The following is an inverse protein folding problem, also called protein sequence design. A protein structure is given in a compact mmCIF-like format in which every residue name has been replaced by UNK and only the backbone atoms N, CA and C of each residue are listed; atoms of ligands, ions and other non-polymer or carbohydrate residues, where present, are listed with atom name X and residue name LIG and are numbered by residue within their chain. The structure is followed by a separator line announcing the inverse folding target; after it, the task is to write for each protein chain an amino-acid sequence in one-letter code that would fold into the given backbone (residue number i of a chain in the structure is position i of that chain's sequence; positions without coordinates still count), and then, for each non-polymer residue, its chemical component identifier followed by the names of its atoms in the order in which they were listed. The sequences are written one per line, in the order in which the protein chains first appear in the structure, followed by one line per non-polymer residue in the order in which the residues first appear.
data_IF_456305967314
#
_entry.id   IF_456305967314
#
_cell.length_a   1.000
_cell.length_b   1.000
_cell.length_c   1.000
_cell.angle_alpha   90.00
_cell.angle_beta   90.00
_cell.angle_gamma   90.00
#
_symmetry.space_group_name_H-M   'P 1'
#
loop_
_entity.id
_entity.type
_entity.pdbx_description
1 polymer ?
#
# COMPACT_ATOMS: atom_id res chain seq x y z
N UNK A 1 2.55 -2.00 -19.98
CA UNK A 1 1.82 -1.66 -18.87
C UNK A 1 1.94 0.15 -19.32
N UNK A 2 0.35 0.81 -19.04
CA UNK A 2 0.84 2.04 -19.55
C UNK A 2 0.64 3.07 -18.30
N UNK A 3 1.58 4.21 -18.60
CA UNK A 3 1.53 5.03 -17.20
C UNK A 3 0.51 6.25 -17.96
N UNK A 4 -0.61 6.45 -16.95
CA UNK A 4 -0.91 7.86 -17.33
C UNK A 4 -0.77 8.98 -16.03
N UNK A 5 -0.25 9.90 -15.95
CA UNK A 5 -0.16 10.76 -15.21
C UNK A 5 -1.67 12.04 -14.82
N UNK A 6 -2.31 12.07 -15.20
CA UNK A 6 -3.76 12.73 -15.54
C UNK A 6 -5.18 11.86 -15.41
N UNK A 7 -6.12 12.17 -15.00
CA UNK A 7 -7.12 11.50 -14.83
C UNK A 7 -7.43 11.36 -16.11
N UNK A 8 -7.81 11.98 -17.23
CA UNK A 8 -7.56 12.18 -18.58
C UNK A 8 -7.19 10.91 -19.58
N UNK A 9 -5.88 11.01 -19.02
CA UNK A 9 -5.16 9.61 -20.14
C UNK A 9 -5.13 8.09 -19.32
N UNK A 10 -5.92 8.23 -18.09
CA UNK A 10 -5.85 6.56 -17.50
C UNK A 10 -7.09 6.31 -18.33
N UNK A 11 -8.94 7.85 -17.72
CA UNK A 11 -9.76 6.99 -18.86
C UNK A 11 -9.80 7.10 -20.05
N UNK A 12 -8.87 7.88 -20.93
CA UNK A 12 -8.51 7.41 -22.23
C UNK A 12 -8.36 5.51 -22.37
N UNK A 13 -7.28 5.26 -21.76
CA UNK A 13 -6.47 3.70 -21.34
C UNK A 13 -7.75 3.00 -21.51
N UNK A 14 -8.83 3.46 -20.29
CA UNK A 14 -9.80 2.73 -20.11
C UNK A 14 -10.94 2.57 -21.33
N UNK A 15 -10.97 3.43 -21.84
CA UNK A 15 -11.71 3.34 -23.13
C UNK A 15 -11.29 3.03 -24.48
N UNK A 16 -9.59 3.03 -24.71
CA UNK A 16 -9.39 2.41 -25.66
C UNK A 16 -9.29 0.81 -25.03
N UNK A 17 -9.40 0.17 -24.32
CA UNK A 17 -9.62 -1.02 -23.75
C UNK A 17 -10.72 -1.67 -24.34
N UNK A 18 -11.79 -1.22 -24.10
CA UNK A 18 -12.85 -1.41 -24.01
C UNK A 18 -13.81 -1.26 -25.51
N UNK A 19 -13.41 -0.32 -25.94
CA UNK A 19 -13.49 -0.37 -27.55
C UNK A 19 -12.02 -1.74 -28.19
N UNK A 20 -11.26 -1.70 -27.35
CA UNK A 20 -10.29 -3.38 -28.15
C UNK A 20 -11.65 -4.38 -27.61
N UNK A 21 -11.85 -4.50 -26.72
CA UNK A 21 -13.18 -5.24 -26.39
C UNK A 21 -14.31 -5.63 -27.41
N UNK A 22 -14.84 -4.13 -27.59
CA UNK A 22 -15.87 -4.28 -28.43
C UNK A 22 -15.75 -4.87 -29.73
N UNK A 23 -14.55 -4.62 -30.76
CA UNK A 23 -14.09 -4.96 -31.83
C UNK A 23 -13.82 -6.11 -31.81
N UNK A 24 -13.20 -7.07 -31.29
CA UNK A 24 -13.49 -8.47 -31.24
C UNK A 24 -15.13 -8.79 -30.98
N UNK A 25 -15.82 -8.14 -30.54
CA UNK A 25 -17.29 -8.63 -31.05
C UNK A 25 -17.68 -8.77 -32.39
N UNK A 26 -17.76 -9.88 -32.81
CA UNK A 26 -18.44 -10.22 -33.95
C UNK A 26 -19.93 -10.39 -34.03
N UNK A 27 -20.67 -10.18 -35.14
CA UNK A 27 -22.50 -9.97 -35.22
C UNK A 27 -22.86 -11.95 -34.47
N UNK A 28 -22.27 -12.47 -34.78
CA UNK A 28 -22.32 -13.88 -34.19
C UNK A 28 -22.07 -13.95 -32.33
N UNK A 29 -21.61 -13.09 -32.06
CA UNK A 29 -20.84 -13.58 -31.01
C UNK A 29 -20.91 -12.32 -30.21
N UNK A 30 -21.88 -12.43 -28.98
CA UNK A 30 -22.26 -11.18 -28.33
C UNK A 30 -20.86 -11.19 -27.29
N UNK A 31 -19.92 -10.84 -27.23
CA UNK A 31 -18.55 -11.52 -26.80
C UNK A 31 -18.50 -11.17 -25.11
N UNK A 32 -19.14 -9.67 -24.75
CA UNK A 32 -19.68 -9.76 -23.09
C UNK A 32 -20.12 -10.69 -22.17
N UNK A 33 -20.73 -11.60 -22.95
CA UNK A 33 -21.11 -12.26 -22.26
C UNK A 33 -20.09 -13.87 -21.96
N UNK A 34 -19.20 -13.56 -22.96
CA UNK A 34 -18.53 -14.73 -23.17
C UNK A 34 -16.87 -14.39 -23.17
N UNK A 35 -16.69 -13.51 -22.31
CA UNK A 35 -14.81 -13.10 -21.79
C UNK A 35 -14.71 -12.46 -20.66
N UNK A 36 -13.80 -12.64 -19.72
CA UNK A 36 -13.38 -11.90 -18.83
C UNK A 36 -12.82 -10.64 -18.57
N UNK A 37 -12.86 -9.72 -18.51
CA UNK A 37 -12.06 -8.52 -18.68
C UNK A 37 -11.40 -8.06 -16.85
N UNK A 38 -10.17 -7.76 -16.93
CA UNK A 38 -9.75 -7.49 -16.15
C UNK A 38 -9.14 -6.08 -16.04
N UNK A 39 -9.83 -4.87 -15.80
CA UNK A 39 -8.37 -3.53 -15.78
C UNK A 39 -8.14 -3.83 -14.62
N UNK A 40 -6.67 -3.65 -14.52
CA UNK A 40 -5.75 -2.92 -13.17
C UNK A 40 -4.96 -1.74 -13.13
N UNK A 41 -5.48 -1.23 -11.78
CA UNK A 41 -4.59 0.33 -11.95
C UNK A 41 -3.73 0.03 -10.84
N UNK A 42 -2.30 0.31 -11.40
CA UNK A 42 -1.24 0.45 -9.93
C UNK A 42 -1.09 2.37 -9.82
N UNK A 43 -1.13 1.94 -8.30
CA UNK A 43 -0.84 3.49 -7.95
C UNK A 43 0.42 3.26 -7.22
N UNK A 44 1.16 4.44 -7.28
CA UNK A 44 2.26 4.67 -6.37
C UNK A 44 2.16 5.88 -5.86
N UNK A 45 2.48 6.08 -4.79
CA UNK A 45 2.59 7.33 -3.89
C UNK A 45 3.65 7.43 -3.21
N UNK A 46 4.34 8.49 -3.28
CA UNK A 46 5.50 8.83 -2.75
C UNK A 46 5.12 10.13 -1.14
N UNK A 47 5.79 9.71 -0.90
CA UNK A 47 5.28 10.88 0.91
C UNK A 47 6.03 12.23 0.68
N UNK A 48 5.55 13.32 0.80
CA UNK A 48 5.48 14.83 0.57
C UNK A 48 6.95 14.84 1.33
N UNK A 49 7.67 16.09 0.78
CA UNK A 49 8.73 16.51 1.69
C UNK A 49 10.14 15.76 1.63
N UNK A 50 10.42 14.27 0.89
CA UNK A 50 11.47 14.07 0.58
C UNK A 50 11.57 13.12 1.41
N UNK A 51 10.09 12.15 2.00
CA UNK A 51 10.26 10.94 2.66
C UNK A 51 10.46 9.84 1.58
N UNK A 52 11.64 9.28 2.22
CA UNK A 52 11.70 7.67 1.72
C UNK A 52 10.73 6.72 1.72
N UNK A 53 9.73 6.84 2.00
CA UNK A 53 8.43 6.00 1.77
C UNK A 53 8.18 5.89 0.54
N UNK A 54 7.63 4.51 0.03
CA UNK A 54 6.71 4.72 -1.05
C UNK A 54 5.52 3.70 -0.79
N UNK A 55 4.39 4.53 -0.66
CA UNK A 55 3.16 3.65 -1.54
C UNK A 55 2.87 2.85 -2.21
N UNK A 56 2.41 1.35 -2.55
CA UNK A 56 1.62 0.95 -3.51
C UNK A 56 0.77 0.35 -3.25
N UNK A 57 -0.33 0.55 -4.11
CA UNK A 57 -1.58 0.11 -3.89
C UNK A 57 -1.76 -0.49 -5.85
N UNK A 58 -2.73 -1.51 -5.82
CA UNK A 58 -3.27 -2.38 -7.06
C UNK A 58 -4.63 -2.43 -6.93
N UNK A 59 -5.81 -1.53 -7.61
CA UNK A 59 -6.80 -2.06 -7.59
C UNK A 59 -7.42 -2.83 -9.08
N UNK A 60 -7.82 -4.06 -8.94
CA UNK A 60 -8.41 -5.04 -10.03
C UNK A 60 -10.07 -4.80 -9.99
N UNK A 61 -10.43 -3.78 -11.35
CA UNK A 61 -11.98 -3.59 -11.64
C UNK A 61 -11.91 -5.17 -13.02
N UNK A 62 -12.91 -6.52 -12.34
CA UNK A 62 -13.33 -7.26 -12.46
C UNK A 62 -14.22 -7.33 -13.52
N UNK A 63 -14.66 -7.70 -14.87
CA UNK A 63 -16.12 -8.03 -15.28
C UNK A 63 -15.82 -9.52 -15.61
N UNK A 64 -16.66 -10.37 -15.02
CA UNK A 64 -16.49 -12.04 -14.65
C UNK A 64 -17.98 -12.54 -16.42
N UNK A 65 -17.64 -12.64 -17.09
CA UNK A 65 -18.35 -13.93 -18.60
C UNK A 65 -19.95 -14.06 -17.68
N UNK A 66 -20.55 -14.80 -18.64
CA UNK A 66 -22.07 -15.40 -17.60
C UNK A 66 -21.85 -16.41 -16.82
N UNK A 67 -22.09 -16.59 -16.17
CA UNK A 67 -22.40 -18.29 -15.18
C UNK A 67 -23.23 -19.13 -15.91
N UNK A 68 -23.98 -18.76 -16.62
CA UNK A 68 -24.86 -20.00 -17.10
C UNK A 68 -24.32 -21.34 -17.84
N UNK A 69 -24.77 -22.04 -17.38
CA UNK A 69 -24.23 -23.74 -17.84
C UNK A 69 -24.86 -23.76 -19.42
N UNK A 70 -23.90 -24.21 -20.25
CA UNK A 70 -23.68 -24.37 -21.81
C UNK A 70 -24.79 -25.30 -22.20
N UNK A 71 -25.55 -26.31 -21.44
CA UNK A 71 -26.84 -27.12 -21.19
C UNK A 71 -27.97 -26.69 -22.22
N UNK A 72 -28.44 -25.58 -21.46
CA UNK A 72 -29.33 -24.52 -21.97
C UNK A 72 -28.99 -23.54 -23.11
N UNK A 73 -27.98 -23.20 -23.79
CA UNK A 73 -27.66 -22.93 -24.89
C UNK A 73 -27.75 -23.96 -26.20
N UNK A 74 -28.63 -24.23 -26.63
CA UNK A 74 -28.46 -24.88 -28.00
C UNK A 74 -27.74 -24.51 -29.14
N UNK A 75 -26.65 -24.55 -29.00
CA UNK A 75 -25.54 -24.24 -29.78
C UNK A 75 -24.49 -25.46 -29.63
N UNK A 76 -24.40 -25.80 -31.30
CA UNK A 76 -23.46 -27.08 -32.13
C UNK A 76 -22.05 -26.70 -32.34
N UNK A 77 -21.13 -27.15 -32.11
CA UNK A 77 -19.97 -27.50 -32.82
C UNK A 77 -19.02 -26.13 -31.98
N UNK A 78 -18.59 -24.96 -32.68
CA UNK A 78 -17.78 -23.72 -32.46
C UNK A 78 -18.12 -23.10 -31.30
N UNK A 79 -19.44 -23.32 -31.18
CA UNK A 79 -20.15 -22.41 -29.91
C UNK A 79 -20.05 -23.00 -28.66
N UNK A 80 -20.09 -24.34 -28.76
CA UNK A 80 -19.59 -25.67 -27.62
C UNK A 80 -18.51 -25.71 -27.11
N UNK A 81 -17.13 -25.28 -28.36
CA UNK A 81 -16.06 -25.36 -27.88
C UNK A 81 -15.49 -23.98 -26.95
N UNK A 82 -16.29 -22.94 -27.14
CA UNK A 82 -16.02 -21.83 -26.87
C UNK A 82 -16.83 -21.46 -25.54
N UNK A 83 -17.46 -21.86 -25.14
CA UNK A 83 -18.51 -22.19 -24.13
C UNK A 83 -17.82 -23.06 -22.88
N UNK A 84 -16.83 -23.89 -23.27
CA UNK A 84 -16.28 -24.80 -22.60
C UNK A 84 -14.93 -24.17 -22.27
N UNK A 85 -14.59 -23.19 -23.02
CA UNK A 85 -13.20 -22.35 -21.92
C UNK A 85 -13.71 -21.62 -21.33
N UNK A 86 -14.78 -20.70 -21.23
CA UNK A 86 -15.25 -19.46 -20.53
C UNK A 86 -15.90 -20.06 -19.36
N UNK A 87 -16.62 -21.50 -19.12
CA UNK A 87 -16.99 -21.90 -17.85
C UNK A 87 -15.44 -22.72 -17.12
N UNK A 88 -14.34 -22.93 -17.73
CA UNK A 88 -13.24 -23.47 -17.48
C UNK A 88 -12.63 -22.75 -16.63
N UNK A 89 -12.12 -20.90 -17.21
CA UNK A 89 -12.39 -20.12 -16.39
C UNK A 89 -12.59 -20.01 -14.56
N UNK A 90 -13.90 -19.95 -15.00
CA UNK A 90 -15.17 -19.75 -13.84
C UNK A 90 -14.71 -21.00 -13.09
N UNK A 91 -14.50 -22.40 -13.74
CA UNK A 91 -14.53 -23.41 -12.81
C UNK A 91 -13.48 -23.38 -11.70
N UNK A 92 -12.28 -22.95 -12.64
CA UNK A 92 -10.62 -22.85 -11.76
C UNK A 92 -11.21 -21.42 -10.71
N UNK A 93 -11.92 -20.89 -11.10
CA UNK A 93 -12.10 -19.76 -9.71
C UNK A 93 -12.77 -20.30 -8.49
N UNK A 94 -13.98 -21.15 -9.09
CA UNK A 94 -14.39 -21.79 -7.93
C UNK A 94 -13.85 -22.43 -7.43
N UNK A 95 -12.93 -23.00 -8.10
CA UNK A 95 -12.39 -24.26 -7.17
C UNK A 95 -10.72 -23.93 -6.28
N UNK A 96 -10.31 -22.50 -6.52
CA UNK A 96 -9.99 -22.03 -5.95
C UNK A 96 -10.53 -20.83 -4.64
N UNK A 97 -11.52 -20.49 -4.79
CA UNK A 97 -12.55 -20.50 -3.53
C UNK A 97 -12.83 -21.83 -2.41
N UNK A 98 -13.20 -22.86 -3.29
CA UNK A 98 -13.95 -24.05 -2.86
C UNK A 98 -12.66 -24.30 -1.54
N UNK A 99 -10.85 -24.30 -2.14
CA UNK A 99 -9.44 -24.69 -2.00
C UNK A 99 -9.75 -23.94 -0.31
N UNK A 100 -9.56 -22.16 -0.60
CA UNK A 100 -9.31 -21.44 0.42
C UNK A 100 -10.54 -21.71 1.92
N UNK A 101 -11.96 -22.09 1.55
CA UNK A 101 -12.61 -22.35 2.33
C UNK A 101 -11.81 -23.97 2.87
N UNK A 102 -11.61 -24.57 2.53
CA UNK A 102 -10.87 -25.91 3.11
C UNK A 102 -9.81 -25.44 3.84
N UNK A 103 -9.04 -24.48 3.48
CA UNK A 103 -7.65 -24.36 4.20
C UNK A 103 -8.22 -23.82 5.42
N UNK A 104 -9.01 -22.91 5.04
CA UNK A 104 -9.78 -22.64 6.85
C UNK A 104 -9.73 -23.31 7.60
N UNK A 105 -10.14 -24.25 6.92
CA UNK A 105 -11.06 -25.91 8.11
C UNK A 105 -9.13 -26.36 7.94
N UNK A 106 -8.65 -26.38 7.56
CA UNK A 106 -7.18 -27.39 7.78
C UNK A 106 -7.31 -28.02 6.76
N UNK A 107 -8.36 -28.67 6.63
CA UNK A 107 -8.29 -29.36 5.10
C UNK A 107 -7.42 -29.55 4.08
N UNK A 108 -7.14 -28.59 3.58
CA UNK A 108 -6.16 -28.54 2.38
C UNK A 108 -5.04 -27.17 2.53
N UNK A 109 -3.89 -27.73 2.18
CA UNK A 109 -2.70 -26.81 1.89
C UNK A 109 -2.84 -25.83 0.77
N UNK A 110 -3.02 -26.77 -0.49
CA UNK A 110 -2.51 -26.30 -1.74
C UNK A 110 -3.53 -25.60 -2.00
N UNK A 111 -3.47 -24.45 -2.49
CA UNK A 111 -4.20 -23.62 -3.26
C UNK A 111 -4.31 -23.34 -5.02
N UNK A 112 -4.95 -24.16 -5.50
CA UNK A 112 -4.30 -24.61 -7.42
C UNK A 112 -4.99 -23.24 -8.65
N UNK A 113 -4.30 -22.00 -7.97
CA UNK A 113 -4.33 -20.70 -8.57
C UNK A 113 -3.79 -20.51 -10.09
N UNK A 114 -2.52 -21.39 -10.26
CA UNK A 114 -1.84 -21.62 -11.59
C UNK A 114 -2.69 -22.62 -12.23
N UNK A 115 -4.06 -23.15 -12.15
CA UNK A 115 -4.50 -23.72 -13.10
C UNK A 115 -5.27 -22.78 -14.59
N UNK A 116 -5.30 -21.79 -14.11
CA UNK A 116 -6.01 -20.62 -14.83
C UNK A 116 -4.85 -19.53 -14.54
N UNK A 117 -4.87 -18.37 -15.99
CA UNK A 117 -4.46 -17.14 -16.06
C UNK A 117 -5.23 -15.89 -14.82
N UNK A 118 -6.37 -16.34 -15.09
CA UNK A 118 -7.68 -14.78 -14.17
C UNK A 118 -7.12 -15.38 -12.68
N UNK A 119 -7.05 -17.38 -12.45
CA UNK A 119 -6.64 -17.60 -10.88
C UNK A 119 -5.12 -17.13 -10.35
N UNK A 120 -4.26 -16.80 -11.56
CA UNK A 120 -3.41 -16.56 -11.34
C UNK A 120 -2.93 -15.73 -10.90
N UNK A 121 -3.72 -14.09 -11.86
CA UNK A 121 -3.71 -13.01 -11.66
C UNK A 121 -4.26 -12.48 -10.76
N UNK A 122 -5.91 -13.10 -9.89
CA UNK A 122 -6.49 -13.06 -8.94
C UNK A 122 -5.66 -13.32 -7.66
N UNK A 123 -4.74 -14.00 -7.36
CA UNK A 123 -4.03 -14.36 -6.33
C UNK A 123 -4.01 -13.80 -5.15
N UNK A 124 -3.80 -12.52 -5.28
CA UNK A 124 -3.99 -11.43 -4.42
C UNK A 124 -5.04 -11.14 -3.97
N UNK A 125 -6.05 -10.94 -4.75
CA UNK A 125 -7.40 -10.86 -3.99
C UNK A 125 -8.08 -11.70 -3.69
N UNK A 126 -7.90 -13.18 -3.92
CA UNK A 126 -8.27 -14.18 -3.31
C UNK A 126 -7.58 -15.04 -1.72
N UNK A 127 -8.10 -14.58 -1.38
CA UNK A 127 -6.83 -15.25 0.12
C UNK A 127 -5.53 -14.94 0.46
N UNK A 128 -5.52 -13.54 -0.09
CA UNK A 128 -3.89 -12.75 0.45
C UNK A 128 -3.95 -11.28 0.71
N UNK A 129 -2.89 -10.60 0.45
CA UNK A 129 -2.57 -8.96 0.82
C UNK A 129 -4.13 -8.26 -0.49
N UNK A 130 -5.45 -8.24 0.04
CA UNK A 130 -6.04 -7.22 -1.13
C UNK A 130 -7.82 -7.18 0.09
N UNK A 131 -8.45 -5.93 -0.24
CA UNK A 131 -9.65 -5.82 0.11
C UNK A 131 -10.45 -6.45 -1.14
N UNK A 132 -11.37 -6.96 -0.81
CA UNK A 132 -12.04 -7.91 -2.26
C UNK A 132 -13.53 -7.54 -1.39
N UNK A 133 -14.39 -7.32 -2.92
CA UNK A 133 -15.46 -6.91 -2.94
C UNK A 133 -16.28 -7.80 -4.12
N UNK A 134 -17.24 -9.00 -4.44
CA UNK A 134 -17.91 -9.58 -4.85
C UNK A 134 -19.17 -8.56 -5.04
N UNK A 135 -19.60 -8.06 -6.15
CA UNK A 135 -20.92 -7.77 -6.43
C UNK A 135 -21.54 -8.88 -7.12
N UNK A 136 -23.10 -9.31 -6.51
CA UNK A 136 -23.48 -10.52 -7.21
C UNK A 136 -24.75 -10.03 -8.52
N UNK A 137 -24.67 -9.97 -9.46
CA UNK A 137 -25.71 -9.81 -10.16
C UNK A 137 -26.84 -10.80 -10.22
N UNK A 138 -27.51 -10.29 -10.34
CA UNK A 138 -29.01 -11.34 -10.44
C UNK A 138 -30.06 -11.04 -11.10
N UNK A 139 -31.13 -12.00 -11.69
CA UNK A 139 -32.12 -11.88 -12.81
C UNK A 139 -33.67 -12.25 -11.75
N UNK A 140 -34.11 -10.91 -11.62
CA UNK A 140 -35.78 -11.44 -11.14
C UNK A 140 -36.58 -12.25 -12.03
N UNK A 141 -36.22 -12.46 -13.25
CA UNK A 141 -37.06 -13.33 -14.14
C UNK A 141 -37.21 -14.35 -13.31
N UNK A 142 -38.59 -14.91 -13.47
CA UNK A 142 -38.80 -16.77 -13.27
C UNK A 142 -37.72 -17.29 -13.87
N UNK A 143 -38.06 -17.46 -15.77
CA UNK A 143 -36.91 -18.03 -16.41
C UNK A 143 -35.47 -18.59 -16.02
N UNK A 144 -35.02 -17.01 -15.13
CA UNK A 144 -33.71 -16.92 -14.06
C UNK A 144 -33.45 -17.13 -12.68
N UNK A 145 -34.52 -17.77 -12.50
CA UNK A 145 -34.63 -18.02 -11.22
C UNK A 145 -33.41 -19.36 -10.58
N UNK A 146 -33.27 -19.86 -11.19
CA UNK A 146 -32.25 -21.26 -10.75
C UNK A 146 -30.92 -20.91 -11.07
N UNK A 147 -30.23 -19.88 -12.33
CA UNK A 147 -29.37 -19.10 -11.90
C UNK A 147 -29.14 -18.27 -10.99
N UNK A 148 -29.78 -17.32 -10.55
CA UNK A 148 -29.93 -16.27 -9.89
C UNK A 148 -29.47 -17.32 -8.50
N UNK A 149 -30.22 -18.33 -8.15
CA UNK A 149 -29.96 -19.18 -7.31
C UNK A 149 -28.62 -19.84 -7.08
N UNK A 150 -27.91 -20.00 -8.35
CA UNK A 150 -26.45 -20.62 -8.70
C UNK A 150 -25.41 -19.15 -7.96
N UNK A 151 -26.08 -18.06 -8.53
CA UNK A 151 -24.93 -16.79 -8.40
C UNK A 151 -24.65 -16.16 -7.02
N UNK A 152 -26.16 -16.58 -6.12
CA UNK A 152 -25.87 -15.87 -4.56
C UNK A 152 -25.87 -17.54 -3.68
N UNK A 153 -25.42 -18.51 -4.14
CA UNK A 153 -24.85 -19.54 -3.71
C UNK A 153 -23.26 -19.55 -4.07
N UNK A 154 -22.95 -18.90 -4.96
CA UNK A 154 -21.68 -18.98 -5.32
C UNK A 154 -20.94 -17.49 -4.25
N UNK A 155 -21.32 -16.41 -4.45
CA UNK A 155 -21.22 -15.03 -4.11
C UNK A 155 -21.05 -15.38 -2.33
N UNK A 156 -21.86 -16.33 -1.42
CA UNK A 156 -21.91 -17.07 -0.29
C UNK A 156 -20.49 -17.55 0.15
N UNK A 157 -20.15 -18.67 -0.97
CA UNK A 157 -18.96 -18.93 -0.92
C UNK A 157 -17.70 -18.16 -0.82
N UNK A 158 -17.82 -17.14 -1.78
CA UNK A 158 -16.60 -16.05 -1.89
C UNK A 158 -17.23 -15.43 -0.68
N UNK A 159 -18.22 -14.52 0.15
CA UNK A 159 -18.32 -14.49 1.04
C UNK A 159 -17.01 -14.94 2.32
N UNK A 160 -17.14 -16.30 2.49
CA UNK A 160 -16.41 -17.05 3.43
C UNK A 160 -15.01 -16.86 3.36
N UNK A 161 -13.82 -16.21 1.86
CA UNK A 161 -13.08 -16.41 1.74
C UNK A 161 -12.37 -15.43 2.81
N UNK A 162 -11.18 -15.49 3.56
CA UNK A 162 -10.29 -14.75 4.32
C UNK A 162 -9.42 -13.66 3.45
N UNK A 163 -9.34 -12.53 3.53
CA UNK A 163 -8.10 -12.01 3.47
C UNK A 163 -6.99 -11.68 4.27
N UNK A 164 -5.55 -10.93 4.35
CA UNK A 164 -5.23 -10.97 5.28
C UNK A 164 -4.56 -9.15 4.96
N UNK A 165 -5.50 -8.44 4.56
CA UNK A 165 -5.11 -6.65 3.52
C UNK A 165 -4.00 -6.28 4.51
N UNK A 166 -2.51 -5.67 4.08
CA UNK A 166 -2.32 -5.32 5.31
C UNK A 166 -1.08 -4.16 4.06
N UNK A 167 -0.92 -2.54 4.54
CA UNK A 167 -0.74 -1.67 4.19
C UNK A 167 0.85 -1.67 2.97
N UNK A 168 0.69 -1.94 2.04
CA UNK A 168 2.02 -1.63 1.16
C UNK A 168 2.46 -0.75 1.06
N UNK A 169 3.66 -0.66 1.90
CA UNK A 169 4.87 0.71 2.72
C UNK A 169 6.03 -0.07 2.29
N UNK A 170 6.92 0.68 1.63
CA UNK A 170 8.35 0.22 1.41
C UNK A 170 9.46 1.66 1.54
N UNK A 171 10.41 1.25 2.19
CA UNK A 171 11.05 2.31 1.75
C UNK A 171 12.35 2.30 0.78
N UNK A 172 12.22 3.69 -0.19
CA UNK A 172 13.41 3.52 -1.47
C UNK A 172 14.30 3.73 -0.63
N UNK A 173 15.54 2.78 -0.78
CA UNK A 173 17.17 2.91 -0.73
C UNK A 173 17.70 4.28 -1.56
N UNK A 174 17.36 4.83 -2.61
CA UNK A 174 17.58 5.80 -3.39
C UNK A 174 17.14 6.72 -2.43
N UNK A 175 16.26 7.07 -2.32
CA UNK A 175 15.80 8.61 -1.36
C UNK A 175 17.11 8.34 -0.24
N UNK A 176 16.77 7.44 0.87
CA UNK A 176 16.85 7.37 1.67
C UNK A 176 18.76 7.41 1.79
N UNK A 177 19.53 6.49 0.98
CA UNK A 177 21.31 6.93 0.55
C UNK A 177 21.31 8.66 0.26
N UNK A 178 20.38 9.11 -0.48
CA UNK A 178 20.69 10.61 -0.71
C UNK A 178 20.82 11.25 0.45
N UNK A 179 19.88 10.94 1.06
CA UNK A 179 19.40 11.87 2.83
C UNK A 179 20.56 11.35 3.63
N UNK A 180 21.05 10.20 3.77
CA UNK A 180 21.69 9.82 4.31
C UNK A 180 23.48 10.64 3.81
N UNK A 181 23.47 10.88 2.44
CA UNK A 181 24.98 11.27 1.94
C UNK A 181 25.18 12.80 2.09
N UNK A 182 23.91 13.63 2.17
CA UNK A 182 23.52 14.96 2.52
C UNK A 182 23.79 15.31 4.48
N UNK A 183 23.45 14.66 4.66
CA UNK A 183 23.69 14.87 5.87
C UNK A 183 24.70 14.13 6.30
N UNK A 184 25.66 13.10 5.71
CA UNK A 184 27.35 13.34 6.05
C UNK A 184 27.88 14.29 5.63
N UNK A 185 27.63 15.03 4.27
CA UNK A 185 28.29 16.03 4.04
C UNK A 185 28.33 17.21 5.16
N UNK A 186 26.94 17.32 5.53
CA UNK A 186 27.06 18.63 6.41
C UNK A 186 26.85 18.51 7.65
N UNK A 187 27.54 16.89 8.59
CA UNK A 187 28.26 17.01 9.67
C UNK A 187 29.60 17.22 9.58
N UNK A 188 30.23 16.72 8.29
CA UNK A 188 31.60 17.06 7.66
C UNK A 188 31.74 18.68 7.82
N UNK A 189 31.00 19.00 7.63
CA UNK A 189 31.07 20.45 6.97
C UNK A 189 31.13 21.45 8.53
N UNK A 190 30.32 21.22 9.73
CA UNK A 190 30.24 21.42 10.68
C UNK A 190 31.42 20.96 11.68
N UNK A 191 32.25 19.81 11.25
CA UNK A 191 33.49 19.40 12.09
C UNK A 191 34.25 20.45 11.59
N UNK A 192 34.70 20.42 10.06
CA UNK A 192 35.82 21.48 9.63
C UNK A 192 35.09 22.70 10.09
N UNK A 193 34.30 23.88 10.11
CA UNK A 193 33.56 25.06 10.53
C UNK A 193 34.14 25.19 12.18
N UNK A 194 34.16 24.17 12.79
CA UNK A 194 34.38 24.32 14.28
C UNK A 194 36.15 24.32 14.19
N UNK A 195 36.63 23.84 13.44
CA UNK A 195 38.36 24.20 13.00
C UNK A 195 38.69 25.86 12.68
N UNK A 196 37.66 26.79 12.72
CA UNK A 196 38.67 27.86 12.45
C UNK A 196 38.20 29.17 12.93
N UNK A 197 37.53 29.24 14.38
CA UNK A 197 37.66 30.56 15.16
C UNK A 197 36.32 30.36 16.44
N UNK A 198 37.38 29.98 17.66
CA UNK A 198 37.74 30.15 19.23
C UNK A 198 38.61 29.45 19.53
N UNK A 199 40.03 30.08 19.54
CA UNK A 199 40.40 29.59 20.76
C UNK A 199 39.99 30.81 22.09
N UNK A 200 40.40 30.02 23.00
CA UNK A 200 39.65 30.59 24.60
C UNK A 200 38.52 30.85 24.90
N UNK A 201 37.56 29.25 25.12
CA UNK A 201 37.32 28.91 26.83
C UNK A 201 36.74 27.86 26.37
N UNK A 202 37.11 26.28 26.57
CA UNK A 202 36.96 25.31 27.33
C UNK A 202 37.86 24.32 27.12
N UNK A 203 38.95 23.83 27.79
CA UNK A 203 40.27 23.17 27.82
C UNK A 203 39.61 21.58 27.51
N UNK A 204 39.12 21.21 26.49
CA UNK A 204 38.73 19.91 25.78
C UNK A 204 39.18 19.55 24.65
N UNK A 205 40.48 18.88 24.52
CA UNK A 205 40.88 18.75 23.46
C UNK A 205 40.02 17.87 22.05
N UNK A 206 40.23 18.32 20.68
CA UNK A 206 39.67 18.15 19.65
C UNK A 206 40.04 16.59 19.31
N UNK A 207 40.67 15.97 19.99
CA UNK A 207 41.01 14.58 19.76
C UNK A 207 40.00 13.57 20.83
N UNK A 208 39.53 14.28 22.02
CA UNK A 208 38.56 13.86 22.96
C UNK A 208 37.06 13.77 22.24
N UNK A 209 37.09 15.12 21.31
CA UNK A 209 35.41 15.23 20.41
C UNK A 209 35.58 14.08 19.71
N UNK A 210 36.61 14.02 19.00
CA UNK A 210 36.68 12.82 17.82
C UNK A 210 36.54 11.58 18.27
N UNK A 211 37.36 11.26 19.47
CA UNK A 211 37.49 10.07 19.94
C UNK A 211 35.76 9.80 20.61
N UNK A 212 35.29 10.46 21.47
CA UNK A 212 33.99 10.75 21.96
C UNK A 212 32.76 10.37 20.40
N UNK A 213 32.77 10.93 19.42
CA UNK A 213 31.86 10.47 18.17
C UNK A 213 32.31 9.49 17.29
N UNK A 214 33.29 8.97 17.45
CA UNK A 214 33.64 7.51 17.16
C UNK A 214 33.17 6.03 17.86
N UNK A 215 33.22 6.72 19.23
CA UNK A 215 32.64 5.94 20.19
C UNK A 215 31.11 6.07 19.77
N UNK A 216 30.43 6.62 19.39
CA UNK A 216 29.30 6.91 19.23
C UNK A 216 29.04 6.07 18.00
N UNK A 217 29.52 6.27 17.05
CA UNK A 217 29.22 5.73 16.14
C UNK A 217 29.35 4.04 15.89
N UNK A 218 30.35 3.97 16.39
CA UNK A 218 31.09 2.00 16.71
C UNK A 218 29.61 1.90 18.11
N UNK A 219 29.20 2.41 18.52
CA UNK A 219 27.95 1.94 19.69
C UNK A 219 26.55 1.93 18.74
N UNK A 220 26.71 2.72 17.73
CA UNK A 220 25.00 2.76 17.00
C UNK A 220 25.28 1.27 15.81
N UNK A 221 26.50 1.39 15.72
CA UNK A 221 26.86 0.20 14.53
C UNK A 221 26.74 -1.09 15.70
N UNK A 222 27.23 -1.49 16.61
CA UNK A 222 27.04 -2.36 17.42
C UNK A 222 25.09 -2.72 17.84
N UNK A 223 24.48 -1.70 18.41
CA UNK A 223 23.32 -2.06 18.72
C UNK A 223 22.51 -2.36 16.59
N UNK A 224 23.32 -1.60 16.17
CA UNK A 224 22.50 -2.06 14.71
C UNK A 224 22.62 -4.25 14.25
N UNK A 225 23.96 -4.01 14.51
CA UNK A 225 24.41 -5.50 14.85
C UNK A 225 23.32 -6.81 15.41
N UNK A 226 23.15 -5.83 16.67
CA UNK A 226 22.35 -7.20 17.76
C UNK A 226 20.71 -6.54 17.05
N UNK A 227 20.65 -5.15 16.88
CA UNK A 227 19.02 -5.42 16.36
C UNK A 227 18.92 -6.54 15.08
N UNK A 228 19.70 -6.67 14.10
CA UNK A 228 19.71 -7.12 13.22
C UNK A 228 19.36 -9.01 13.56
N UNK A 229 20.70 -9.40 13.89
CA UNK A 229 20.77 -10.67 14.87
C UNK A 229 19.52 -10.85 15.65
N UNK A 230 18.87 -10.01 16.02
CA UNK A 230 17.65 -10.60 16.94
C UNK A 230 16.44 -10.65 16.25
N UNK A 231 16.23 -9.81 15.44
CA UNK A 231 15.63 -9.56 13.98
C UNK A 231 15.31 -10.89 13.03
N UNK A 232 16.38 -11.51 13.06
CA UNK A 232 16.68 -12.42 12.12
C UNK A 232 16.62 -13.80 12.90
N UNK A 233 16.67 -13.95 14.60
CA UNK A 233 16.09 -14.96 15.13
C UNK A 233 14.63 -15.40 15.72
N UNK A 234 13.86 -13.75 15.73
CA UNK A 234 12.59 -13.94 15.96
C UNK A 234 12.04 -14.62 14.51
N UNK A 235 12.42 -13.77 13.23
CA UNK A 235 11.84 -14.40 11.69
C UNK A 235 12.20 -15.78 11.81
N UNK A 236 13.32 -16.37 12.16
CA UNK A 236 13.11 -17.78 12.76
C UNK A 236 12.93 -18.74 13.12
N UNK A 237 12.07 -18.49 14.21
CA UNK A 237 11.28 -18.28 15.96
C UNK A 237 12.52 -19.50 16.31
N UNK A 238 13.56 -18.87 16.78
CA UNK A 238 14.56 -18.79 18.09
C UNK A 238 14.33 -18.15 18.99
N UNK A 239 13.89 -16.84 19.18
CA UNK A 239 13.09 -16.42 20.32
C UNK A 239 11.70 -16.02 20.29
N UNK A 240 11.18 -15.77 21.12
CA UNK A 240 9.63 -15.47 21.21
C UNK A 240 9.72 -13.79 21.27
N UNK A 241 8.49 -13.26 21.87
CA UNK A 241 8.46 -11.42 21.41
C UNK A 241 8.56 -11.12 22.34
N UNK A 242 8.40 -11.33 23.33
CA UNK A 242 8.81 -10.81 24.82
C UNK A 242 10.54 -11.01 24.97
N UNK A 243 11.33 -11.80 24.66
CA UNK A 243 12.68 -11.85 24.28
C UNK A 243 13.05 -10.65 23.53
N UNK A 244 12.54 -10.43 22.27
CA UNK A 244 12.72 -9.71 21.15
C UNK A 244 12.29 -8.30 21.60
N UNK A 245 11.28 -8.32 22.41
CA UNK A 245 11.18 -6.38 22.97
C UNK A 245 12.52 -6.35 24.03
N UNK A 246 12.62 -7.33 24.87
CA UNK A 246 13.65 -7.13 26.05
C UNK A 246 15.20 -7.35 25.15
N UNK A 247 15.68 -7.63 23.90
CA UNK A 247 16.59 -7.40 23.34
C UNK A 247 16.89 -6.65 22.91
N UNK A 248 15.67 -5.43 22.42
CA UNK A 248 15.42 -4.45 21.38
C UNK A 248 15.66 -3.22 22.28
N UNK A 249 14.76 -3.46 23.21
CA UNK A 249 15.43 -2.60 24.41
C UNK A 249 16.53 -2.06 25.05
N UNK A 250 17.08 -3.77 25.29
CA UNK A 250 18.50 -3.49 25.83
C UNK A 250 19.43 -2.86 24.43
N UNK A 251 19.02 -3.19 23.09
CA UNK A 251 20.09 -2.56 22.20
C UNK A 251 19.92 -1.09 21.75
N UNK A 252 19.38 -0.73 22.49
CA UNK A 252 18.66 0.82 22.05
C UNK A 252 18.93 1.79 22.89
N UNK A 253 18.71 1.32 24.60
CA UNK A 253 19.07 1.90 25.80
C UNK A 253 20.33 2.79 25.63
N UNK A 254 21.20 2.25 25.30
CA UNK A 254 22.92 3.04 25.39
C UNK A 254 22.62 4.31 24.31
N UNK A 255 21.87 3.87 23.15
CA UNK A 255 21.83 4.67 22.41
C UNK A 255 20.80 6.20 22.68
N UNK A 256 19.66 5.65 23.51
CA UNK A 256 19.07 6.53 24.29
C UNK A 256 19.33 7.42 25.51
N UNK A 257 19.79 7.00 26.13
CA UNK A 257 20.31 7.58 27.33
C UNK A 257 21.62 8.85 27.10
N UNK A 258 22.49 8.53 25.88
CA UNK A 258 23.71 9.32 25.41
C UNK A 258 22.64 11.05 25.31
N UNK A 259 23.33 11.89 25.86
CA UNK A 259 22.63 13.21 25.57
C UNK A 259 22.85 13.98 23.96
N UNK A 260 21.70 14.37 24.00
CA UNK A 260 21.54 15.58 22.77
C UNK A 260 22.40 16.15 22.49
N UNK A 261 23.28 16.23 21.61
CA UNK A 261 24.10 17.24 21.40
C UNK A 261 23.83 18.66 21.51
N UNK A 262 23.65 19.52 22.28
CA UNK A 262 22.93 21.36 22.84
C UNK A 262 23.56 21.75 21.46
N UNK A 263 22.78 22.27 20.29
CA UNK A 263 22.67 22.80 19.36
C UNK A 263 22.72 24.54 19.67
N UNK A 264 24.04 24.56 20.66
CA UNK A 264 23.80 25.83 20.59
C UNK A 264 25.37 26.51 19.82
N UNK A 265 24.08 27.34 18.92
CA UNK A 265 24.97 28.20 18.23
C UNK A 265 24.82 28.18 16.66
N UNK A 266 23.64 27.83 16.41
CA UNK A 266 23.12 28.53 14.73
C UNK A 266 22.47 29.79 15.17
N UNK A 267 23.22 30.54 14.78
CA UNK A 267 22.63 32.40 14.92
C UNK A 267 21.20 32.00 13.61
N UNK A 268 20.06 32.76 14.05
CA UNK A 268 19.06 32.68 13.74
C UNK A 268 19.11 34.12 12.93
N UNK A 269 19.15 33.64 11.22
CA UNK A 269 19.07 34.54 10.20
C UNK A 269 18.58 35.53 10.39
N UNK A 270 18.97 37.23 10.71
CA UNK A 270 18.29 38.18 10.78
C UNK A 270 17.08 38.60 9.83
N UNK A 271 17.29 37.69 8.79
CA UNK A 271 15.88 38.19 7.72
C UNK A 271 14.36 37.73 8.44
N UNK A 272 14.38 36.57 9.32
CA UNK A 272 13.19 35.62 9.45
C UNK A 272 12.31 36.39 10.44
N UNK A 273 13.09 38.41 10.99
CA UNK A 273 11.73 38.97 12.05
C UNK A 273 11.35 39.70 11.29
N UNK A 274 10.68 39.82 9.90
CA UNK A 274 9.48 40.22 9.29
C UNK A 274 8.23 39.98 9.30
N UNK A 275 8.30 38.91 9.66
CA UNK A 275 6.66 38.02 10.15
C UNK A 275 6.25 37.64 11.35
N UNK A 276 6.59 38.08 12.34
CA UNK A 276 5.87 37.99 13.39
C UNK A 276 5.63 38.73 14.47
N UNK A 277 5.13 39.88 14.80
CA UNK A 277 4.49 40.24 16.17
C UNK A 277 3.39 41.53 15.19
N UNK A 278 2.31 41.00 15.29
CA UNK A 278 1.31 41.26 16.09
C UNK A 278 -0.10 39.82 16.34
N UNK A 279 -0.30 39.59 16.85
CA UNK A 279 -0.36 39.51 18.94
C UNK A 279 -1.08 38.93 19.26
N UNK A 280 -1.30 37.67 20.06
CA UNK A 280 -1.93 37.08 20.80
C UNK A 280 -2.36 37.84 22.19
N UNK A 281 -3.33 37.72 22.98
CA UNK A 281 -4.09 38.17 23.94
C UNK A 281 -5.76 38.24 24.07
N UNK A 282 -6.55 36.83 24.53
CA UNK A 282 -7.45 37.10 25.43
C UNK A 282 -8.71 37.55 25.30
N UNK A 283 -9.28 36.74 25.86
CA UNK A 283 -10.62 35.95 26.48
C UNK A 283 -11.88 37.91 27.04
N UNK A 284 -12.73 37.00 26.09
CA UNK A 284 -14.50 37.68 26.52
C UNK A 284 -15.05 36.86 26.53
N UNK A 285 -15.65 36.71 27.67
CA UNK A 285 -17.19 36.21 27.53
C UNK A 285 -18.31 37.04 27.22
N UNK A 286 -19.53 36.55 26.41
CA UNK A 286 -20.66 37.33 26.41
C UNK A 286 -21.21 36.78 25.13
N UNK A 287 -22.62 36.56 26.04
CA UNK A 287 -23.86 35.64 24.86
C UNK A 287 -24.69 37.16 24.21
N UNK A 288 -25.55 36.42 23.23
CA UNK A 288 -26.37 37.29 22.74
C UNK A 288 -27.14 37.84 21.59
N UNK A 289 -28.03 37.12 20.80
CA UNK A 289 -29.20 38.21 20.55
C UNK A 289 -28.82 38.72 18.75
N UNK A 290 -29.91 37.71 17.78
CA UNK A 290 -30.64 38.55 16.91
C UNK A 290 -29.78 39.71 15.94
N UNK A 291 -30.51 40.04 14.73
CA UNK A 291 -30.73 40.53 13.76
C UNK A 291 -30.54 40.36 12.49
N UNK A 292 -31.79 40.03 11.63
CA UNK A 292 -32.12 39.70 10.55
C UNK A 292 -32.11 41.09 9.65
N UNK A 293 -31.75 41.87 8.63
CA UNK A 293 -32.26 42.23 7.39
C UNK A 293 -31.86 41.84 6.43
N UNK A 294 -32.65 41.38 5.36
CA UNK A 294 -32.42 41.81 4.04
C UNK A 294 -31.96 43.44 3.59
N UNK A 295 -31.75 43.34 2.28
CA UNK A 295 -32.12 44.12 1.08
C UNK A 295 -31.46 43.53 -0.32
N UNK A 296 -32.24 43.29 -1.42
CA UNK A 296 -32.08 43.05 -2.79
C UNK A 296 -30.95 44.26 -2.93
N UNK A 297 -30.42 44.68 -4.52
CA UNK A 297 -31.05 45.54 -5.63
C UNK A 297 -29.88 45.61 -6.75
N UNK A 298 -29.72 45.00 -7.57
CA UNK A 298 -29.07 45.85 -9.03
C UNK A 298 -28.54 44.08 -9.86
#
# INVERSE_FOLDING_TARGET
MHRATSEEEALNLLFLGDTNRAISETAMNQASSRSHCLFTVFLECRGAGGSDKVRRSKLHLVDLAGSERVHKTKSDGITLNEAKYINTSLFYLEMVIVALNERNENARDHIPYRNSMMTSVLRDSLGGNCRTVMVATCSAEKAQTEESISTCRFAQRVALVKNDAVLNEETDPSVTIARLKAEVASLRARLEGQGRGDELADGRDPDHRLAAALGRIRLQEAALADVRATTSRFFGFEIEEEEMRARMAAALEPIIRAEPLAMTGLDEDPAQRQYNVVGGGGVGVGAGERGATRRDGG
#
